data_IF_572466599404
#
_entry.id   IF_572466599404
#
_cell.length_a   1.000
_cell.length_b   1.000
_cell.length_c   1.000
_cell.angle_alpha   90.00
_cell.angle_beta   90.00
_cell.angle_gamma   90.00
#
_symmetry.space_group_name_H-M   'P 1'
#
loop_
_entity.id
_entity.type
_entity.pdbx_description
1 polymer ?
#
# COMPACT_ATOMS: atom_id res chain seq x y z
N UNK A 1 11.28 19.81 -17.68
CA UNK A 1 10.39 18.49 -16.01
C UNK A 1 9.41 18.69 -16.30
N UNK A 2 8.14 19.57 -16.73
CA UNK A 2 7.12 19.87 -16.84
C UNK A 2 6.51 18.98 -17.89
N UNK A 3 6.98 18.86 -19.28
CA UNK A 3 7.21 18.22 -20.65
C UNK A 3 7.19 16.29 -20.20
N UNK A 4 8.05 15.76 -19.05
CA UNK A 4 8.34 14.56 -18.93
C UNK A 4 6.87 14.10 -17.64
N UNK A 5 6.91 15.57 -17.08
CA UNK A 5 5.11 15.18 -16.34
C UNK A 5 4.38 14.82 -16.98
N UNK A 6 3.74 15.59 -17.98
CA UNK A 6 2.64 15.55 -18.86
C UNK A 6 2.78 13.97 -19.87
N UNK A 7 3.56 13.76 -19.76
CA UNK A 7 3.97 12.71 -20.64
C UNK A 7 3.30 11.24 -19.51
N UNK A 8 3.39 11.35 -18.14
CA UNK A 8 3.31 10.32 -17.08
C UNK A 8 1.33 9.88 -17.49
N UNK A 9 1.67 8.33 -17.02
CA UNK A 9 0.21 7.65 -16.89
C UNK A 9 0.30 7.41 -15.62
N UNK A 10 -0.70 6.89 -14.81
CA UNK A 10 -0.47 5.65 -13.74
C UNK A 10 0.92 5.78 -12.76
N UNK A 11 1.22 7.15 -12.91
CA UNK A 11 2.28 7.48 -11.95
C UNK A 11 1.76 7.62 -10.56
N UNK A 12 2.07 7.69 -9.79
CA UNK A 12 2.25 8.25 -7.96
C UNK A 12 2.60 9.46 -7.71
N UNK A 13 2.49 10.14 -6.91
CA UNK A 13 2.62 11.64 -6.10
C UNK A 13 2.57 11.29 -4.80
N UNK A 14 4.21 11.59 -4.16
CA UNK A 14 4.76 11.79 -3.32
C UNK A 14 4.58 13.25 -2.70
N UNK A 15 4.16 13.42 -1.79
CA UNK A 15 4.10 14.72 -1.22
C UNK A 15 4.56 15.03 0.05
N UNK A 16 5.81 15.28 0.38
CA UNK A 16 6.71 15.55 1.08
C UNK A 16 8.02 14.66 0.95
N UNK A 17 9.24 14.59 1.02
CA UNK A 17 10.27 13.98 0.48
C UNK A 17 11.02 13.70 1.70
N UNK A 18 10.91 14.63 2.76
CA UNK A 18 11.39 14.33 4.12
C UNK A 18 11.40 12.89 4.95
N UNK A 19 11.71 11.98 5.77
CA UNK A 19 12.21 10.62 5.85
C UNK A 19 11.26 9.54 5.37
N UNK A 20 9.96 10.01 5.69
CA UNK A 20 8.73 8.73 5.06
C UNK A 20 8.96 8.84 3.51
N UNK A 21 8.64 10.39 2.94
CA UNK A 21 8.61 10.43 1.80
C UNK A 21 9.69 9.92 1.40
N UNK A 22 10.81 9.69 1.53
CA UNK A 22 12.41 9.14 0.53
C UNK A 22 12.24 7.25 0.50
N UNK A 23 11.26 6.86 1.88
CA UNK A 23 11.46 5.72 1.67
C UNK A 23 10.55 5.04 1.25
N UNK A 24 9.44 6.11 0.78
CA UNK A 24 8.39 5.13 -0.06
C UNK A 24 8.87 5.98 -1.54
N UNK A 25 9.65 6.77 -1.58
CA UNK A 25 10.54 6.69 -3.06
C UNK A 25 11.30 5.97 -3.45
N UNK A 26 11.98 5.34 -2.35
CA UNK A 26 12.92 4.16 -2.37
C UNK A 26 12.05 2.96 -3.09
N UNK A 27 10.96 2.82 -2.52
CA UNK A 27 10.31 1.42 -2.61
C UNK A 27 9.92 1.48 -4.05
N UNK A 28 9.02 2.23 -4.76
CA UNK A 28 8.47 2.82 -5.74
C UNK A 28 10.16 2.83 -6.94
N UNK A 29 10.92 3.42 -6.52
CA UNK A 29 12.35 2.88 -7.70
C UNK A 29 12.44 1.79 -7.83
N UNK A 30 12.55 1.32 -6.82
CA UNK A 30 13.44 -0.39 -6.48
C UNK A 30 11.84 -0.94 -7.02
N UNK A 31 10.74 -1.10 -7.11
CA UNK A 31 9.54 -1.63 -7.60
C UNK A 31 9.23 -1.54 -9.44
N UNK A 32 10.45 -0.09 -9.97
CA UNK A 32 9.98 0.28 -11.20
C UNK A 32 8.49 0.94 -11.36
N UNK A 33 8.06 1.64 -10.58
CA UNK A 33 6.89 2.41 -10.08
C UNK A 33 7.49 3.71 -10.90
N UNK A 34 6.55 4.79 -12.11
CA UNK A 34 7.41 6.02 -12.06
C UNK A 34 6.21 6.96 -10.89
N UNK A 35 7.00 8.18 -10.50
CA UNK A 35 6.48 9.13 -9.53
C UNK A 35 7.22 10.37 -9.55
N UNK A 36 6.42 10.94 -9.17
CA UNK A 36 6.28 12.81 -9.04
C UNK A 36 6.70 13.38 -7.66
N UNK A 37 7.41 13.73 -7.33
CA UNK A 37 7.75 14.24 -6.07
C UNK A 37 7.39 15.71 -5.48
N UNK A 38 6.88 16.19 -4.70
CA UNK A 38 6.36 17.01 -4.46
C UNK A 38 6.97 17.59 -3.19
N UNK A 39 7.93 19.14 -2.87
CA UNK A 39 8.44 19.22 -1.63
C UNK A 39 8.87 20.92 -1.91
N UNK A 40 8.49 21.76 -0.74
CA UNK A 40 8.28 23.03 -0.62
C UNK A 40 9.61 23.68 0.28
N UNK A 41 10.66 23.09 0.41
CA UNK A 41 11.94 22.78 1.10
C UNK A 41 13.01 22.67 0.43
N UNK A 42 13.68 23.51 -0.05
CA UNK A 42 14.75 23.73 -1.02
C UNK A 42 16.33 22.48 -0.81
N UNK A 43 16.32 22.74 0.95
CA UNK A 43 17.25 21.61 1.26
C UNK A 43 16.66 19.78 1.22
N UNK A 44 15.42 20.26 1.93
CA UNK A 44 15.25 18.57 1.41
C UNK A 44 15.07 17.92 -0.45
N UNK A 45 14.67 19.28 -1.10
CA UNK A 45 14.69 18.56 -2.43
C UNK A 45 16.31 18.34 -3.07
N UNK A 46 17.60 19.53 -2.63
CA UNK A 46 18.69 18.80 -3.23
C UNK A 46 18.86 17.49 -2.15
N UNK A 47 18.86 17.44 -1.25
CA UNK A 47 19.01 15.93 0.01
C UNK A 47 18.52 14.92 -0.99
N UNK A 48 17.18 15.06 -1.77
CA UNK A 48 16.85 14.04 -2.07
C UNK A 48 17.28 13.53 -3.71
N UNK A 49 17.59 14.66 -4.53
CA UNK A 49 18.14 14.80 -5.77
C UNK A 49 20.06 14.33 -5.69
N UNK A 50 20.40 13.97 -4.47
CA UNK A 50 21.49 13.49 -4.16
C UNK A 50 21.36 11.80 -4.19
N UNK A 51 20.12 11.53 -3.74
CA UNK A 51 20.07 10.26 -3.59
C UNK A 51 18.99 9.55 -5.03
N UNK A 52 18.37 10.68 -5.50
CA UNK A 52 17.56 10.07 -6.51
C UNK A 52 17.69 11.21 -7.87
N UNK A 53 18.79 11.28 -8.31
CA UNK A 53 19.16 12.22 -9.42
C UNK A 53 18.33 12.53 -10.56
N UNK A 54 17.50 11.53 -11.37
CA UNK A 54 16.71 11.33 -12.32
C UNK A 54 15.65 11.43 -12.24
N UNK A 55 14.80 11.54 -10.73
CA UNK A 55 13.79 11.78 -10.35
C UNK A 55 12.70 13.28 -10.48
N UNK A 56 11.83 13.38 -10.85
CA UNK A 56 11.23 14.37 -11.05
C UNK A 56 10.58 14.78 -9.69
N UNK A 57 11.05 16.08 -9.35
CA UNK A 57 10.77 16.59 -8.26
C UNK A 57 10.08 18.09 -8.76
N UNK A 58 9.07 18.54 -8.46
CA UNK A 58 7.78 20.00 -8.60
C UNK A 58 8.47 20.77 -6.92
N UNK A 59 8.79 21.98 -7.25
CA UNK A 59 9.07 22.68 -5.89
C UNK A 59 7.67 23.28 -5.87
N UNK A 60 6.62 23.39 -4.35
CA UNK A 60 5.57 23.82 -4.23
C UNK A 60 4.79 23.20 -2.93
N UNK A 61 4.28 24.09 -2.98
CA UNK A 61 3.14 23.24 -1.85
C UNK A 61 2.15 22.70 -2.26
N UNK A 62 2.74 20.94 -1.38
CA UNK A 62 1.84 19.83 -1.78
C UNK A 62 0.07 20.29 -1.57
N UNK A 63 -0.05 21.32 -1.21
CA UNK A 63 -1.73 21.73 -0.43
C UNK A 63 -2.46 22.20 -1.68
N UNK A 64 -1.66 23.08 -2.72
CA UNK A 64 -1.84 23.79 -3.30
C UNK A 64 -2.57 22.61 -4.79
N UNK A 65 -3.58 23.60 -5.14
CA UNK A 65 -4.56 22.86 -6.33
C UNK A 65 -3.76 22.61 -7.67
N UNK A 66 -2.85 23.94 -8.18
CA UNK A 66 -2.00 24.16 -9.19
C UNK A 66 -0.64 23.08 -8.87
N UNK A 67 0.01 23.03 -8.18
CA UNK A 67 1.02 22.10 -7.55
C UNK A 67 0.74 20.72 -7.83
N UNK A 68 -0.69 20.39 -7.34
CA UNK A 68 -1.23 19.17 -7.54
C UNK A 68 -1.39 18.69 -9.20
N UNK A 69 -2.13 19.83 -9.69
CA UNK A 69 -2.35 19.43 -11.03
C UNK A 69 -1.48 19.88 -12.30
N UNK A 70 -0.19 20.00 -12.03
CA UNK A 70 1.21 20.28 -12.57
C UNK A 70 1.61 18.46 -12.47
N UNK A 71 1.74 18.28 -10.93
CA UNK A 71 2.06 17.23 -10.95
C UNK A 71 1.43 15.57 -11.58
N UNK A 72 0.13 15.86 -12.47
CA UNK A 72 -0.75 15.07 -13.26
C UNK A 72 -1.51 14.49 -12.11
N UNK A 73 -2.44 14.65 -11.61
CA UNK A 73 -3.25 14.51 -10.19
C UNK A 73 -4.28 13.34 -10.90
N UNK A 74 -4.56 13.71 -12.34
CA UNK A 74 -5.79 13.77 -12.99
C UNK A 74 -5.56 12.51 -13.33
N UNK A 75 -3.90 11.83 -13.74
CA UNK A 75 -3.83 11.16 -14.74
C UNK A 75 -3.04 10.08 -13.41
N UNK A 76 -2.84 9.87 -12.14
CA UNK A 76 -1.90 9.48 -11.08
C UNK A 76 -3.09 8.37 -11.14
N UNK A 77 -2.39 7.26 -10.48
CA UNK A 77 -2.84 5.99 -9.70
C UNK A 77 -2.97 6.26 -8.01
N UNK A 78 -2.07 6.94 -7.63
CA UNK A 78 -2.54 7.19 -6.09
C UNK A 78 -1.35 8.57 -5.53
N UNK A 79 -1.48 8.92 -4.50
CA UNK A 79 -0.91 9.84 -3.74
C UNK A 79 -0.45 9.63 -2.02
N UNK A 80 0.57 9.96 -1.90
CA UNK A 80 1.10 9.73 -0.52
C UNK A 80 1.20 10.80 0.27
N UNK A 81 -0.15 11.28 1.01
CA UNK A 81 0.36 12.77 2.21
C UNK A 81 1.17 12.51 2.94
N UNK A 82 2.85 12.64 2.91
CA UNK A 82 3.82 11.97 3.94
C UNK A 82 4.13 13.25 4.29
N UNK A 83 4.19 14.16 4.62
CA UNK A 83 4.61 15.65 5.57
C UNK A 83 4.60 15.50 6.87
N UNK A 84 5.72 16.57 7.14
CA UNK A 84 5.29 16.28 8.67
C UNK A 84 4.25 16.85 9.61
N UNK A 85 3.28 17.20 8.88
CA UNK A 85 2.22 17.84 9.50
C UNK A 85 1.30 17.28 9.30
N UNK A 86 0.02 16.72 9.93
CA UNK A 86 -0.95 16.53 10.23
C UNK A 86 -2.21 17.14 9.59
N UNK A 87 -2.01 18.50 9.92
CA UNK A 87 -3.16 19.76 9.24
C UNK A 87 -3.02 19.65 7.29
N UNK A 88 -1.34 19.46 7.36
CA UNK A 88 -1.31 19.78 5.93
C UNK A 88 -1.63 18.54 5.05
N UNK A 89 -1.40 17.44 5.61
CA UNK A 89 -1.40 16.02 4.73
C UNK A 89 -3.15 15.66 4.85
N UNK A 90 -4.47 16.11 5.74
CA UNK A 90 -5.58 16.28 5.79
C UNK A 90 -5.70 17.73 4.60
N UNK A 91 -4.93 18.70 4.41
CA UNK A 91 -5.70 19.41 3.61
C UNK A 91 -5.24 18.87 2.58
N UNK A 92 -4.00 18.35 1.98
CA UNK A 92 -3.59 17.51 1.07
C UNK A 92 -4.30 16.37 0.27
N UNK A 93 -4.90 15.66 0.96
CA UNK A 93 -6.01 14.86 0.87
C UNK A 93 -7.33 15.08 0.55
N UNK A 94 -7.70 16.19 1.12
CA UNK A 94 -8.71 16.93 0.90
C UNK A 94 -8.95 16.82 -0.68
N UNK A 95 -7.80 17.98 -0.87
CA UNK A 95 -7.64 18.85 -2.45
C UNK A 95 -7.50 17.63 -3.50
N UNK A 96 -6.69 16.61 -3.11
CA UNK A 96 -6.53 15.25 -4.13
C UNK A 96 -7.92 14.79 -4.23
N UNK A 97 -8.59 14.65 -3.19
CA UNK A 97 -10.16 14.29 -3.70
C UNK A 97 -10.86 14.70 -4.03
N UNK A 98 -10.77 16.17 -4.25
CA UNK A 98 -11.66 16.66 -4.46
C UNK A 98 -11.39 16.91 -6.40
N UNK A 99 -10.09 17.27 -6.31
CA UNK A 99 -9.44 17.07 -7.70
C UNK A 99 -9.83 15.91 -8.77
N UNK A 100 -9.15 14.39 -7.68
CA UNK A 100 -9.60 13.41 -8.16
C UNK A 100 -10.53 12.57 -7.55
N UNK A 101 -11.76 12.59 -7.20
CA UNK A 101 -12.25 11.60 -6.25
C UNK A 101 -11.85 9.83 -6.28
N UNK A 102 -11.82 9.41 -7.46
CA UNK A 102 -11.48 7.89 -7.36
C UNK A 102 -10.10 7.87 -7.20
N UNK A 103 -9.25 9.10 -6.91
CA UNK A 103 -7.86 8.87 -6.86
C UNK A 103 -7.26 8.16 -5.23
N UNK A 104 -6.45 6.72 -5.19
CA UNK A 104 -6.43 6.19 -4.07
C UNK A 104 -5.66 7.02 -3.58
N UNK A 105 -5.55 7.70 -2.00
CA UNK A 105 -4.68 8.39 -1.19
C UNK A 105 -4.34 7.49 -0.55
N UNK A 106 -3.20 7.64 0.53
CA UNK A 106 -2.38 6.89 1.40
C UNK A 106 -2.07 8.27 2.23
N UNK A 107 -2.51 8.27 3.42
CA UNK A 107 -2.50 9.51 4.35
C UNK A 107 -1.15 9.11 5.47
N UNK A 108 0.01 9.68 5.99
CA UNK A 108 0.92 9.68 7.23
C UNK A 108 -0.19 10.37 8.09
N UNK A 109 -0.21 9.58 9.72
CA UNK A 109 -0.69 10.19 10.63
C UNK A 109 0.45 10.72 11.93
N UNK A 110 0.20 11.72 12.44
CA UNK A 110 1.34 11.62 13.35
C UNK A 110 0.87 11.24 15.06
N UNK A 111 -0.54 12.07 14.48
CA UNK A 111 -0.73 11.97 16.09
C UNK A 111 -2.33 11.11 15.90
N UNK A 112 -2.51 10.07 16.76
CA UNK A 112 -3.90 9.29 16.96
C UNK A 112 -5.01 9.77 16.31
N UNK A 113 -5.10 10.74 17.37
CA UNK A 113 -6.40 11.41 17.54
C UNK A 113 -7.04 12.08 15.68
N UNK A 114 -6.48 12.41 15.10
CA UNK A 114 -6.48 12.77 13.32
C UNK A 114 -6.90 11.79 12.17
N UNK A 115 -6.63 10.58 13.25
CA UNK A 115 -7.04 9.55 12.19
C UNK A 115 -8.31 9.53 11.73
N UNK A 116 -9.60 10.09 12.79
CA UNK A 116 -10.90 10.40 12.12
C UNK A 116 -11.46 11.28 11.12
N UNK A 117 -10.30 12.39 11.23
CA UNK A 117 -10.05 13.70 9.90
C UNK A 117 -9.91 13.19 8.94
N UNK A 118 -8.50 12.57 9.04
CA UNK A 118 -8.20 12.17 7.58
C UNK A 118 -9.16 10.83 6.59
N UNK A 119 -10.02 9.87 7.67
CA UNK A 119 -11.01 9.08 7.08
C UNK A 119 -12.24 9.94 6.46
N UNK A 120 -12.18 11.27 7.00
CA UNK A 120 -13.25 12.02 6.86
C UNK A 120 -13.29 12.29 5.34
N UNK A 121 -11.95 13.09 5.49
CA UNK A 121 -11.69 13.99 4.08
C UNK A 121 -11.47 12.81 2.87
N UNK A 122 -11.47 11.57 3.25
CA UNK A 122 -11.54 10.76 2.17
C UNK A 122 -10.22 10.38 1.96
N UNK A 123 -8.97 9.95 2.99
CA UNK A 123 -7.79 9.18 2.79
C UNK A 123 -8.32 7.75 3.03
N UNK A 124 -8.15 7.15 2.02
CA UNK A 124 -8.11 5.54 1.35
C UNK A 124 -7.21 4.39 3.05
N UNK A 125 -6.75 4.96 2.96
CA UNK A 125 -5.93 4.31 4.08
C UNK A 125 -4.70 5.19 4.96
N UNK A 126 -4.62 5.10 6.28
CA UNK A 126 -4.21 6.00 6.90
C UNK A 126 -2.42 5.03 7.97
N UNK A 127 -1.55 5.85 7.93
CA UNK A 127 -0.88 4.89 8.64
C UNK A 127 0.03 5.86 9.37
N UNK A 128 0.57 5.42 10.97
CA UNK A 128 0.95 6.22 11.58
C UNK A 128 2.43 5.71 11.78
N UNK A 129 3.53 5.56 11.34
CA UNK A 129 4.88 5.25 11.14
C UNK A 129 5.34 4.85 12.79
N UNK A 130 5.15 6.18 13.62
CA UNK A 130 5.81 6.22 15.37
C UNK A 130 4.71 5.38 16.06
N UNK A 131 3.49 5.31 15.64
CA UNK A 131 2.99 4.19 16.79
C UNK A 131 3.08 2.70 15.76
N UNK A 132 3.43 2.28 14.76
CA UNK A 132 3.69 1.05 14.27
C UNK A 132 4.87 0.91 14.04
N UNK A 133 6.04 1.78 13.99
CA UNK A 133 7.33 1.64 14.84
C UNK A 133 7.70 1.45 16.23
N UNK A 134 6.85 1.40 17.36
CA UNK A 134 7.05 1.87 18.41
C UNK A 134 6.29 0.25 18.53
N UNK A 135 4.99 -0.14 18.37
CA UNK A 135 4.47 -1.46 18.15
C UNK A 135 5.69 -2.79 17.94
N UNK A 136 6.27 -2.29 16.42
CA UNK A 136 7.32 -3.03 16.15
C UNK A 136 8.53 -3.32 16.93
N UNK A 137 8.88 -2.33 17.64
CA UNK A 137 9.86 -2.30 18.81
C UNK A 137 9.70 -2.76 20.26
N UNK A 138 8.62 -2.71 20.44
CA UNK A 138 8.13 -3.35 22.05
C UNK A 138 8.03 -5.29 21.59
N UNK A 139 7.27 -5.22 20.12
CA UNK A 139 7.07 -6.76 19.76
C UNK A 139 8.31 -7.84 19.44
N UNK A 140 9.47 -6.89 19.17
CA UNK A 140 11.11 -7.01 18.97
C UNK A 140 11.72 -7.93 20.54
N UNK A 141 11.03 -7.11 21.68
CA UNK A 141 11.46 -7.70 22.75
C UNK A 141 10.53 -9.09 23.21
N UNK A 142 9.35 -8.55 23.29
CA UNK A 142 8.74 -9.61 24.08
C UNK A 142 8.42 -10.68 23.03
N UNK A 143 8.16 -10.86 21.78
CA UNK A 143 8.11 -11.94 20.79
C UNK A 143 8.82 -12.18 19.92
N UNK A 144 10.27 -12.19 19.79
CA UNK A 144 11.44 -12.01 19.13
C UNK A 144 11.15 -12.76 17.56
N UNK A 145 10.68 -14.21 17.94
CA UNK A 145 10.42 -15.05 16.90
C UNK A 145 9.47 -14.88 15.98
N UNK A 146 8.15 -13.97 16.34
CA UNK A 146 7.48 -13.79 15.66
C UNK A 146 7.84 -12.61 14.65
N UNK A 147 8.84 -12.06 15.42
CA UNK A 147 8.79 -10.65 14.43
C UNK A 147 9.82 -11.37 13.49
N UNK A 148 11.05 -11.68 13.67
CA UNK A 148 11.54 -12.35 12.53
C UNK A 148 11.67 -13.03 11.55
N UNK A 149 10.25 -14.00 11.66
CA UNK A 149 9.43 -15.03 10.92
C UNK A 149 8.63 -13.65 9.79
N UNK A 150 7.98 -12.73 10.55
CA UNK A 150 7.31 -11.73 9.75
C UNK A 150 7.92 -11.06 8.88
N UNK A 151 9.42 -10.42 9.45
CA UNK A 151 10.29 -10.07 8.39
C UNK A 151 10.85 -10.95 7.33
N UNK A 152 11.05 -12.35 7.26
CA UNK A 152 11.55 -13.26 6.89
C UNK A 152 10.48 -13.30 5.55
N UNK A 153 9.12 -13.65 5.65
CA UNK A 153 8.26 -13.52 4.78
C UNK A 153 7.55 -11.95 4.25
N UNK A 154 8.13 -10.65 4.33
CA UNK A 154 7.93 -9.59 3.69
C UNK A 154 9.22 -9.29 2.73
N UNK A 155 10.27 -10.37 3.16
CA UNK A 155 11.44 -9.81 2.54
C UNK A 155 11.14 -10.58 0.93
N UNK A 156 11.65 -10.32 -0.23
CA UNK A 156 11.28 -10.58 -1.38
C UNK A 156 11.84 -11.55 -1.78
N UNK A 157 12.98 -12.50 -1.37
CA UNK A 157 14.47 -12.88 -1.48
C UNK A 157 13.63 -14.71 -1.17
N UNK A 158 12.69 -14.02 -0.04
CA UNK A 158 12.19 -15.58 0.18
C UNK A 158 10.95 -16.46 -0.34
N UNK A 159 11.14 -17.65 -0.30
CA UNK A 159 10.32 -18.17 -1.57
C UNK A 159 8.65 -17.98 -0.94
N UNK A 160 8.67 -18.17 0.51
CA UNK A 160 7.25 -18.05 1.63
C UNK A 160 6.50 -16.36 1.15
N UNK A 161 5.18 -16.10 0.73
CA UNK A 161 4.93 -15.21 0.87
C UNK A 161 3.36 -15.20 1.22
N UNK A 162 2.96 -14.13 1.86
CA UNK A 162 1.42 -13.81 2.20
C UNK A 162 1.05 -12.82 0.59
N UNK A 163 -0.16 -13.75 0.72
CA UNK A 163 -0.57 -13.04 -1.00
C UNK A 163 -2.14 -13.24 -0.51
N UNK A 164 -3.02 -12.29 -1.41
CA UNK A 164 -4.24 -12.74 -1.81
C UNK A 164 -4.77 -12.79 -3.05
N UNK A 165 -5.38 -13.63 -2.69
CA UNK A 165 -5.81 -14.78 -3.94
C UNK A 165 -7.27 -14.43 -4.09
N UNK A 166 -7.99 -14.00 -5.12
CA UNK A 166 -9.56 -13.68 -5.37
C UNK A 166 -9.84 -14.74 -6.00
N UNK A 167 -11.02 -14.66 -5.17
CA UNK A 167 -11.79 -15.85 -6.49
C UNK A 167 -12.93 -15.32 -7.51
N UNK A 168 -12.67 -15.85 -8.60
CA UNK A 168 -13.93 -15.03 -9.34
C UNK A 168 -15.32 -15.52 -9.52
N UNK A 169 -16.11 -14.22 -10.30
CA UNK A 169 -17.36 -14.44 -9.96
C UNK A 169 -18.34 -15.92 -10.88
N UNK A 170 -17.43 -16.26 -11.95
CA UNK A 170 -17.60 -17.51 -12.23
C UNK A 170 -17.42 -19.02 -11.40
N UNK A 171 -17.07 -18.52 -9.99
CA UNK A 171 -16.50 -19.42 -8.92
C UNK A 171 -18.01 -20.14 -8.86
N UNK A 172 -18.22 -21.72 -8.84
CA UNK A 172 -18.89 -22.43 -8.15
C UNK A 172 -18.84 -22.59 -6.61
N UNK A 173 -20.18 -22.11 -5.82
CA UNK A 173 -19.41 -21.88 -3.92
C UNK A 173 -19.60 -23.40 -3.57
N UNK A 174 -18.80 -23.71 -3.42
CA UNK A 174 -17.98 -25.47 -2.91
C UNK A 174 -16.95 -24.99 -1.23
N UNK A 175 -16.99 -25.72 -0.62
CA UNK A 175 -15.97 -26.13 0.82
C UNK A 175 -14.85 -25.86 0.68
N UNK A 176 -14.12 -25.29 1.00
CA UNK A 176 -12.71 -25.55 1.10
C UNK A 176 -11.94 -26.41 1.41
N UNK A 177 -12.20 -27.62 2.07
CA UNK A 177 -11.83 -28.52 2.00
C UNK A 177 -11.58 -29.32 0.16
N UNK A 178 -12.97 -29.15 -0.34
CA UNK A 178 -12.74 -29.91 -1.36
C UNK A 178 -12.08 -29.33 -2.76
N UNK A 179 -11.29 -28.08 -2.50
CA UNK A 179 -9.80 -28.02 -3.94
C UNK A 179 -9.28 -27.60 -3.00
N UNK A 180 -8.77 -26.62 -1.87
CA UNK A 180 -7.93 -26.14 -0.70
C UNK A 180 -7.35 -27.50 -0.27
N UNK A 181 -6.87 -28.71 -0.61
CA UNK A 181 -6.66 -29.12 0.32
C UNK A 181 -5.40 -29.14 0.95
N UNK A 182 -4.54 -29.74 2.47
CA UNK A 182 -3.48 -29.53 2.61
C UNK A 182 -2.12 -29.90 1.79
N UNK A 183 -1.58 -28.94 1.44
CA UNK A 183 -0.22 -28.78 0.77
C UNK A 183 0.61 -28.20 1.75
N UNK A 184 2.17 -28.38 1.26
CA UNK A 184 3.24 -28.34 2.05
C UNK A 184 3.48 -26.65 0.94
N UNK A 185 3.15 -26.59 0.03
CA UNK A 185 3.57 -25.43 -0.65
C UNK A 185 2.30 -24.13 -0.62
N UNK A 186 1.18 -24.41 -0.02
CA UNK A 186 0.40 -23.15 0.45
C UNK A 186 -0.11 -23.82 2.06
N UNK A 187 -0.63 -22.71 2.64
CA UNK A 187 -2.11 -22.64 3.61
C UNK A 187 -2.96 -21.24 3.55
N UNK A 188 -3.90 -21.32 3.44
CA UNK A 188 -4.79 -20.69 3.74
C UNK A 188 -4.96 -20.21 5.07
N UNK A 189 -4.98 -18.78 5.20
CA UNK A 189 -4.63 -18.24 6.30
C UNK A 189 -6.05 -17.89 7.15
N UNK A 190 -6.47 -16.91 6.39
CA UNK A 190 -7.97 -16.25 6.08
C UNK A 190 -8.76 -15.83 5.02
N UNK A 191 -9.67 -15.87 5.33
CA UNK A 191 -10.80 -15.88 3.80
C UNK A 191 -11.48 -14.69 4.48
N UNK A 192 -11.91 -13.51 3.56
CA UNK A 192 -12.91 -12.59 3.21
C UNK A 192 -14.00 -12.33 2.61
N UNK A 193 -15.11 -12.05 3.04
CA UNK A 193 -15.90 -12.19 2.38
C UNK A 193 -17.12 -10.67 2.77
N UNK A 194 -16.53 -9.68 1.57
CA UNK A 194 -17.34 -8.32 2.19
C UNK A 194 -16.41 -7.82 2.98
N UNK A 195 -16.66 -7.58 3.97
CA UNK A 195 -16.16 -6.97 5.25
C UNK A 195 -15.85 -7.80 6.11
N UNK A 196 -16.22 -9.12 6.21
CA UNK A 196 -16.03 -9.82 7.29
C UNK A 196 -14.83 -10.87 7.01
N UNK A 197 -13.87 -10.91 8.16
CA UNK A 197 -13.02 -11.80 8.52
C UNK A 197 -12.99 -12.95 9.19
N UNK A 198 -12.72 -14.18 8.15
CA UNK A 198 -12.82 -15.66 9.01
C UNK A 198 -11.25 -15.76 8.78
N UNK A 199 -10.38 -15.97 10.21
CA UNK A 199 -8.84 -16.56 10.44
C UNK A 199 -9.09 -18.06 11.17
N UNK A 200 -8.13 -18.60 9.74
CA UNK A 200 -7.98 -20.28 10.04
C UNK A 200 -9.51 -21.08 9.55
N UNK A 201 -9.87 -20.81 8.59
CA UNK A 201 -11.66 -21.61 8.02
C UNK A 201 -11.05 -22.80 8.11
N UNK A 202 -11.91 -23.77 8.42
CA UNK A 202 -12.41 -24.85 8.73
C UNK A 202 -12.80 -25.60 6.98
N UNK A 203 -12.10 -26.69 6.96
CA UNK A 203 -12.33 -27.46 5.91
C UNK A 203 -13.66 -27.17 5.33
N UNK A 204 -14.86 -26.92 5.97
CA UNK A 204 -16.40 -27.50 5.88
C UNK A 204 -16.35 -25.66 5.21
N UNK A 205 -15.97 -24.92 5.42
CA UNK A 205 -16.02 -23.29 5.24
C UNK A 205 -16.27 -22.99 4.00
N UNK A 206 -17.44 -22.37 3.36
CA UNK A 206 -18.31 -22.12 2.59
C UNK A 206 -17.30 -21.23 1.72
N UNK A 207 -16.64 -21.14 0.26
CA UNK A 207 -16.20 -20.11 -0.33
C UNK A 207 -17.00 -19.95 -1.85
N UNK A 208 -17.47 -19.01 -1.68
CA UNK A 208 -18.04 -18.26 -3.04
C UNK A 208 -17.70 -17.18 -3.81
N UNK A 209 -18.03 -16.71 -4.48
CA UNK A 209 -17.36 -15.56 -5.72
C UNK A 209 -17.27 -14.57 -5.01
N UNK A 210 -16.28 -13.83 -5.61
CA UNK A 210 -15.58 -12.23 -5.03
C UNK A 210 -15.18 -12.56 -3.65
N UNK A 211 -15.14 -13.47 -2.74
CA UNK A 211 -14.30 -14.28 -1.73
C UNK A 211 -12.73 -13.53 -2.24
N UNK A 212 -11.97 -13.45 -0.98
CA UNK A 212 -10.21 -13.12 -0.75
C UNK A 212 -10.13 -14.14 0.27
N UNK A 213 -9.31 -14.78 -0.02
CA UNK A 213 -8.63 -16.00 0.40
C UNK A 213 -6.80 -15.38 0.62
N UNK A 214 -7.00 -15.20 1.95
CA UNK A 214 -5.25 -14.73 2.50
C UNK A 214 -4.61 -16.11 2.25
N UNK A 215 -3.22 -16.03 1.86
CA UNK A 215 -2.42 -17.38 1.65
C UNK A 215 -1.31 -17.32 2.00
N UNK A 216 -0.94 -18.31 2.60
CA UNK A 216 0.78 -18.41 2.94
C UNK A 216 0.97 -18.87 1.57
N UNK A 217 2.09 -19.42 0.70
CA UNK A 217 2.06 -19.75 -0.68
C UNK A 217 3.88 -19.49 -0.94
N UNK A 218 4.36 -20.75 -1.75
CA UNK A 218 5.30 -20.37 -2.42
C UNK A 218 4.92 -20.55 -3.72
N UNK A 219 6.00 -19.96 -4.57
CA UNK A 219 5.63 -19.66 -6.26
C UNK A 219 4.76 -21.23 -6.61
N UNK A 220 5.34 -21.86 -6.53
CA UNK A 220 4.12 -23.19 -6.91
C UNK A 220 2.84 -23.81 -6.11
N UNK A 221 2.97 -22.89 -5.07
CA UNK A 221 1.45 -22.86 -4.08
C UNK A 221 0.60 -21.91 -5.30
N UNK A 222 0.93 -20.78 -5.25
CA UNK A 222 0.23 -19.68 -5.75
C UNK A 222 -0.26 -20.43 -7.11
N UNK A 223 0.42 -20.77 -8.10
CA UNK A 223 -0.11 -21.25 -9.43
C UNK A 223 -1.21 -22.37 -8.93
N UNK A 224 -1.02 -23.52 -8.08
CA UNK A 224 -1.51 -24.32 -8.57
C UNK A 224 -3.20 -23.70 -7.74
N UNK A 225 -3.27 -22.99 -6.57
CA UNK A 225 -4.39 -22.39 -5.85
C UNK A 225 -4.80 -21.76 -6.95
N UNK A 226 -4.54 -20.59 -7.37
CA UNK A 226 -5.16 -19.77 -8.80
C UNK A 226 -5.52 -20.94 -10.06
N UNK A 227 -5.09 -21.98 -10.27
CA UNK A 227 -5.62 -22.76 -11.14
C UNK A 227 -6.77 -23.70 -10.21
N UNK A 228 -6.86 -24.16 -8.91
CA UNK A 228 -7.82 -24.16 -8.27
C UNK A 228 -9.41 -23.41 -8.15
N UNK A 229 -8.79 -21.86 -8.27
CA UNK A 229 -10.54 -21.30 -8.09
C UNK A 229 -10.85 -20.88 -9.03
N UNK A 230 -10.06 -20.99 -10.18
CA UNK A 230 -10.49 -20.85 -11.98
C UNK A 230 -10.96 -22.11 -12.40
N UNK A 231 -11.13 -22.99 -11.80
CA UNK A 231 -11.68 -24.19 -12.13
C UNK A 231 -13.02 -24.46 -11.73
#
# INVERSE_FOLDING_TARGET
MQDRIDKLKNHYIICGVGRVGTNVAHELHVTDRPFVALEDAPPAIENFHDKYPKTLVLHGDSSDDDVLRRAGIERAAGLFAVTGDDGKNLLITLTAKQLNPALRVVARCHEVRNIDKLKRVGADAIVSPDFTGGMRIASSMVRPAVVTFLDEMLRSDNRLRVEEVHVPEGFAARQLGDFAKRSPDYIVLAVRAGQAWQFNPAPETLIAAGTTLVVMVNPEGRGALEKLVAA
#
